data_IF_288789318812
#
_entry.id   IF_288789318812
#
_cell.length_a   1.000
_cell.length_b   1.000
_cell.length_c   1.000
_cell.angle_alpha   90.00
_cell.angle_beta   90.00
_cell.angle_gamma   90.00
#
_symmetry.space_group_name_H-M   'P 1'
#
loop_
_entity.id
_entity.type
_entity.pdbx_description
1 polymer ?
#
# COMPACT_ATOMS: atom_id res chain seq x y z
N UNK A 1 17.62 -0.54 -7.44
CA UNK A 1 15.71 -0.90 -7.21
C UNK A 1 15.09 0.29 -6.36
N UNK A 2 13.87 0.72 -7.15
CA UNK A 2 13.73 1.85 -7.16
C UNK A 2 12.48 1.47 -5.66
N UNK A 3 12.55 2.15 -4.36
CA UNK A 3 11.65 2.42 -3.90
C UNK A 3 10.71 3.77 -3.62
N UNK A 4 9.48 3.80 -3.81
CA UNK A 4 8.71 5.38 -3.54
C UNK A 4 7.96 5.48 -2.54
N UNK A 5 8.15 6.51 -1.54
CA UNK A 5 7.53 6.75 -0.56
C UNK A 5 5.74 7.74 -0.66
N UNK A 6 5.11 6.29 -0.80
CA UNK A 6 3.59 6.74 -1.19
C UNK A 6 2.80 7.73 0.23
N UNK A 7 3.44 7.46 1.17
CA UNK A 7 2.90 8.00 2.43
C UNK A 7 3.67 8.14 3.67
N UNK A 8 3.24 9.34 4.79
CA UNK A 8 4.29 9.37 5.59
C UNK A 8 3.36 10.66 6.27
N UNK A 9 2.69 9.66 7.86
CA UNK A 9 2.09 10.64 8.57
C UNK A 9 1.90 9.59 9.63
N UNK A 10 1.25 10.39 10.87
CA UNK A 10 0.35 9.84 11.59
C UNK A 10 -0.76 9.69 10.97
N UNK A 11 -1.30 8.76 11.85
CA UNK A 11 -2.79 7.87 11.72
C UNK A 11 -3.53 7.48 13.13
N UNK A 12 -4.73 8.66 12.97
CA UNK A 12 -5.59 7.63 14.31
C UNK A 12 -6.22 6.30 13.73
N UNK A 13 -6.94 6.03 14.65
CA UNK A 13 -7.60 4.63 14.57
C UNK A 13 -8.47 4.69 13.85
N UNK A 14 -8.63 3.89 12.48
CA UNK A 14 -9.42 3.64 11.57
C UNK A 14 -9.81 4.47 10.42
N UNK A 15 -8.50 5.48 10.52
CA UNK A 15 -8.64 6.66 9.57
C UNK A 15 -7.95 6.11 8.34
N UNK A 16 -8.31 6.68 6.85
CA UNK A 16 -8.24 6.26 6.12
C UNK A 16 -7.18 7.30 4.97
N UNK A 17 -6.21 6.62 4.19
CA UNK A 17 -5.94 8.00 2.83
C UNK A 17 -5.95 6.93 2.08
N UNK A 18 -5.85 7.97 1.22
CA UNK A 18 -5.77 7.30 -0.72
C UNK A 18 -4.58 8.23 -1.39
N UNK A 19 -4.09 7.12 -1.87
CA UNK A 19 -3.22 7.38 -2.78
C UNK A 19 -2.47 7.18 -4.32
N UNK A 20 -2.91 8.01 -5.34
CA UNK A 20 -2.63 7.86 -6.34
C UNK A 20 -1.68 7.34 -6.89
N UNK A 21 -1.94 6.18 -7.72
CA UNK A 21 -0.79 5.21 -7.85
C UNK A 21 -0.45 5.97 -9.55
N UNK A 22 -1.80 6.20 -10.46
CA UNK A 22 -1.86 7.04 -11.72
C UNK A 22 -0.95 7.91 -11.99
N UNK A 23 -1.24 8.98 -11.55
CA UNK A 23 -0.15 10.10 -11.33
C UNK A 23 1.58 9.78 -11.09
N UNK A 24 1.48 9.08 -10.41
CA UNK A 24 2.81 8.92 -10.68
C UNK A 24 4.18 7.67 -11.81
N UNK A 25 3.06 7.36 -12.44
CA UNK A 25 3.30 6.35 -13.53
C UNK A 25 3.87 4.49 -12.85
N UNK A 26 2.94 4.50 -12.38
CA UNK A 26 3.47 3.17 -11.73
C UNK A 26 2.30 1.82 -11.43
N UNK A 27 1.76 1.83 -12.80
CA UNK A 27 0.52 0.90 -13.06
C UNK A 27 1.34 -0.36 -14.01
N UNK A 28 2.50 -0.82 -14.86
CA UNK A 28 3.22 -1.88 -15.11
C UNK A 28 4.19 -2.51 -14.15
N UNK A 29 4.29 -1.89 -13.26
CA UNK A 29 5.70 -2.22 -12.26
C UNK A 29 5.76 -2.72 -11.01
N UNK A 30 4.58 -2.45 -10.64
CA UNK A 30 3.91 -2.86 -8.79
C UNK A 30 4.71 -4.08 -8.48
N UNK A 31 5.32 -4.51 -7.52
CA UNK A 31 5.99 -5.53 -6.92
C UNK A 31 5.22 -5.65 -5.41
N UNK A 32 5.54 -4.52 -4.44
CA UNK A 32 4.88 -4.59 -3.19
C UNK A 32 4.85 -3.42 -2.38
N UNK A 33 4.01 -3.57 -1.58
CA UNK A 33 3.76 -2.29 -0.35
C UNK A 33 3.81 -2.63 0.76
N UNK A 34 5.19 -1.67 1.27
CA UNK A 34 5.51 -2.33 2.81
C UNK A 34 5.33 -1.22 3.57
N UNK A 35 4.66 -0.92 4.97
CA UNK A 35 4.04 -0.14 5.70
C UNK A 35 5.23 -0.38 6.86
N UNK A 36 5.89 0.62 7.41
CA UNK A 36 6.96 0.79 8.54
C UNK A 36 6.49 1.87 9.86
N UNK A 37 6.34 1.50 10.96
CA UNK A 37 5.98 2.52 12.04
C UNK A 37 7.36 2.78 12.92
N UNK A 38 6.75 3.40 13.57
CA UNK A 38 8.21 4.19 14.59
C UNK A 38 9.12 2.93 15.51
N UNK A 39 8.21 1.75 15.78
CA UNK A 39 8.35 1.00 16.70
C UNK A 39 8.85 -0.36 15.90
N UNK A 40 9.21 -0.24 14.75
CA UNK A 40 9.60 -1.34 13.71
C UNK A 40 8.79 -2.48 13.84
N UNK A 41 7.82 -2.56 13.76
CA UNK A 41 6.70 -3.31 12.93
C UNK A 41 6.45 -2.78 11.45
N UNK A 42 6.10 -3.70 10.78
CA UNK A 42 5.88 -4.19 9.66
C UNK A 42 4.58 -4.64 8.95
N UNK A 43 3.91 -4.12 8.20
CA UNK A 43 3.24 -4.63 7.31
C UNK A 43 3.50 -4.67 5.72
N UNK A 44 3.26 -5.77 5.00
CA UNK A 44 4.18 -6.21 3.44
C UNK A 44 2.80 -6.57 2.73
N UNK A 45 2.71 -6.06 2.00
CA UNK A 45 1.48 -6.86 0.73
C UNK A 45 1.97 -6.99 -0.84
N UNK A 46 2.16 -8.21 -1.64
CA UNK A 46 2.02 -8.10 -2.61
C UNK A 46 1.41 -7.93 -3.54
N UNK A 47 1.93 -7.29 -4.64
CA UNK A 47 0.92 -6.97 -6.11
C UNK A 47 0.76 -8.16 -6.60
N UNK A 48 -1.05 -8.54 -7.11
CA UNK A 48 -1.60 -9.98 -7.36
C UNK A 48 -2.28 -9.09 -8.68
N UNK A 49 -1.48 -8.69 -9.66
CA UNK A 49 -2.19 -8.35 -11.00
C UNK A 49 -2.37 -9.38 -11.80
N UNK A 50 -3.19 -8.96 -12.91
CA UNK A 50 -3.52 -10.11 -13.93
C UNK A 50 -2.67 -9.55 -14.99
N UNK A 51 -1.53 -10.23 -14.91
CA UNK A 51 -0.08 -9.95 -16.07
C UNK A 51 -0.82 -10.61 -17.44
N UNK A 52 -1.97 -11.47 -17.74
CA UNK A 52 -2.19 -12.28 -18.85
C UNK A 52 -3.16 -11.28 -19.65
N UNK A 53 -4.60 -10.70 -19.11
CA UNK A 53 -5.32 -9.78 -19.60
C UNK A 53 -4.82 -8.20 -20.07
N UNK A 54 -3.20 -7.40 -19.26
CA UNK A 54 -2.91 -6.23 -19.29
C UNK A 54 -4.12 -5.33 -18.37
N UNK A 55 -4.69 -6.35 -17.61
CA UNK A 55 -6.07 -5.51 -17.03
C UNK A 55 -5.48 -4.58 -16.21
N UNK A 56 -4.45 -2.93 -16.25
CA UNK A 56 -3.94 -2.35 -15.58
C UNK A 56 -5.05 -1.71 -14.13
N UNK A 57 -6.27 -2.58 -14.16
CA UNK A 57 -7.62 -2.00 -13.25
C UNK A 57 -7.76 -3.66 -12.21
N UNK A 58 -7.35 -4.64 -12.82
CA UNK A 58 -7.59 -5.73 -11.89
C UNK A 58 -6.51 -6.60 -10.83
N UNK A 59 -6.26 -5.60 -10.05
CA UNK A 59 -5.43 -6.73 -9.39
C UNK A 59 -5.46 -6.11 -7.76
N UNK A 60 -4.86 -6.52 -7.06
CA UNK A 60 -5.30 -6.31 -5.74
C UNK A 60 -3.82 -6.96 -4.81
N UNK A 61 -3.88 -5.85 -3.50
CA UNK A 61 -2.47 -6.14 -2.74
C UNK A 61 -2.64 -7.58 -1.55
N UNK A 62 -2.49 -8.75 -2.36
CA UNK A 62 -1.96 -10.05 -1.27
C UNK A 62 -1.04 -9.71 0.70
N UNK A 63 -1.95 -9.18 1.29
CA UNK A 63 -1.32 -9.36 2.73
C UNK A 63 -0.38 -10.84 2.80
N UNK A 64 0.92 -10.60 3.19
CA UNK A 64 1.94 -11.07 3.36
C UNK A 64 2.11 -11.57 5.10
N UNK A 65 2.13 -10.43 5.50
CA UNK A 65 2.68 -9.54 7.08
C UNK A 65 1.85 -8.56 7.47
N UNK A 66 1.46 -8.54 8.61
CA UNK A 66 0.51 -7.42 8.76
C UNK A 66 0.43 -6.86 10.32
N UNK A 67 1.45 -6.76 10.81
CA UNK A 67 2.00 -6.69 12.19
C UNK A 67 1.22 -5.09 12.74
N UNK A 68 1.06 -4.33 11.89
CA UNK A 68 0.06 -2.89 12.72
C UNK A 68 -1.02 -2.87 11.97
N UNK A 69 -1.99 -3.89 11.32
CA UNK A 69 -3.55 -4.01 11.56
C UNK A 69 -4.20 -3.38 10.38
N UNK A 70 -3.13 -3.21 9.36
CA UNK A 70 -3.62 -1.83 8.46
C UNK A 70 -4.08 -2.79 7.19
N UNK A 71 -5.14 -2.03 6.69
CA UNK A 71 -5.96 -2.57 5.20
C UNK A 71 -5.35 -2.20 4.21
N UNK A 72 -5.54 -2.47 3.23
CA UNK A 72 -5.17 -2.13 1.94
C UNK A 72 -6.15 -2.75 1.21
N UNK A 73 -6.46 -1.22 0.42
CA UNK A 73 -7.58 -1.68 -0.72
C UNK A 73 -7.36 -1.13 -2.23
N UNK A 74 -7.58 -1.83 -2.88
CA UNK A 74 -7.39 -1.21 -4.90
C UNK A 74 -8.39 -0.80 -5.04
N UNK A 75 -8.57 0.00 -6.23
CA UNK A 75 -9.60 0.32 -6.72
C UNK A 75 -8.97 1.53 -8.07
N UNK A 76 -9.04 1.09 -9.59
CA UNK A 76 -8.32 1.97 -10.97
C UNK A 76 -7.44 2.65 -10.63
N UNK A 77 -6.64 2.16 -9.92
CA UNK A 77 -4.91 2.83 -9.51
C UNK A 77 -5.14 3.57 -8.82
N UNK A 78 -5.99 3.84 -7.87
CA UNK A 78 -5.69 3.76 -6.48
C UNK A 78 -5.70 2.97 -5.14
N UNK A 79 -4.95 3.12 -4.08
CA UNK A 79 -4.48 2.34 -3.27
C UNK A 79 -5.43 3.64 -2.02
N UNK A 80 -6.34 2.37 -1.22
CA UNK A 80 -6.72 3.18 0.16
C UNK A 80 -6.77 2.58 1.34
N UNK A 81 -5.47 3.62 1.89
CA UNK A 81 -5.08 2.76 3.41
C UNK A 81 -5.46 3.15 4.61
N UNK A 82 -6.17 1.96 5.19
CA UNK A 82 -7.24 2.22 5.96
C UNK A 82 -6.15 1.62 7.73
N UNK A 83 -5.62 2.61 9.03
CA UNK A 83 -4.94 2.49 10.04
C UNK A 83 -6.11 1.15 10.43
N UNK A 84 -5.30 0.23 11.26
CA UNK A 84 -5.74 -0.13 11.99
C UNK A 84 -6.41 0.38 13.66
N UNK A 85 -6.70 -0.13 14.14
CA UNK A 85 -7.84 0.01 15.74
C UNK A 85 -7.14 0.98 16.83
N UNK A 86 -5.64 1.06 16.51
CA UNK A 86 -4.98 2.16 17.32
C UNK A 86 -4.22 3.22 16.76
N UNK A 87 -3.89 4.82 16.99
CA UNK A 87 -3.39 5.81 16.76
C UNK A 87 -1.31 4.93 16.52
N UNK A 88 -0.81 5.07 15.16
CA UNK A 88 0.72 5.18 14.63
C UNK A 88 0.63 6.06 13.51
N UNK A 89 2.49 6.13 13.64
CA UNK A 89 2.90 6.49 12.17
C UNK A 89 2.80 5.43 11.44
N UNK A 90 2.62 5.74 10.28
CA UNK A 90 2.92 4.86 8.85
C UNK A 90 3.84 5.40 7.87
N UNK A 91 4.44 4.90 8.02
CA UNK A 91 4.91 5.52 6.29
C UNK A 91 5.27 4.00 5.57
N UNK A 92 4.50 4.35 4.43
CA UNK A 92 4.52 3.76 3.12
C UNK A 92 5.07 3.50 2.35
N UNK A 93 5.65 2.78 1.47
CA UNK A 93 6.95 2.25 0.79
C UNK A 93 6.46 1.53 -0.49
N UNK A 94 6.39 2.06 -2.07
CA UNK A 94 5.50 0.91 -2.93
C UNK A 94 7.18 0.68 -3.64
N UNK A 95 7.45 -0.39 -4.09
CA UNK A 95 8.47 -1.11 -4.98
C UNK A 95 8.18 -1.12 -6.21
N UNK A 96 8.42 -1.05 -7.44
CA UNK A 96 8.70 -1.15 -8.88
C UNK A 96 9.29 -2.46 -9.49
#
# INVERSE_FOLDING_TARGET
>A
MNNIIVLSKDFAANESAVVDLRSGGFTNSLKALTFHNKTGQSAKFLWQGDTIYNKEKAGYFKEINNDLGVKVSQYEGFITVTNGGGEQYLEGQLKL
#
